data_IF_644493296451
#
_entry.id   IF_644493296451
#
_cell.length_a   1.000
_cell.length_b   1.000
_cell.length_c   1.000
_cell.angle_alpha   90.00
_cell.angle_beta   90.00
_cell.angle_gamma   90.00
#
_symmetry.space_group_name_H-M   'P 1'
#
loop_
_entity.id
_entity.type
_entity.pdbx_description
1 polymer ?
#
# COMPACT_ATOMS: atom_id res chain seq x y z
N UNK A 1 -37.97 1.99 2.71
CA UNK A 1 -36.80 2.04 2.52
C UNK A 1 -35.74 0.90 3.29
N UNK A 2 -35.71 1.32 5.23
CA UNK A 2 -34.87 -0.09 5.51
C UNK A 2 -34.90 -1.14 5.60
N UNK A 3 -36.44 -1.69 4.89
CA UNK A 3 -37.02 -3.11 4.41
C UNK A 3 -35.93 -3.69 3.57
N UNK A 4 -35.54 -2.79 2.30
CA UNK A 4 -35.17 -2.90 0.85
C UNK A 4 -33.41 -3.18 1.01
N UNK A 5 -32.96 -1.92 1.99
CA UNK A 5 -31.52 -1.97 2.35
C UNK A 5 -31.50 -3.36 3.06
N UNK A 6 -32.25 -4.12 4.05
CA UNK A 6 -31.50 -5.26 5.54
C UNK A 6 -32.26 -6.62 3.87
N UNK A 7 -32.83 -6.22 2.59
CA UNK A 7 -32.84 -7.57 1.86
C UNK A 7 -31.60 -7.02 0.83
N UNK A 8 -31.10 -6.57 0.35
CA UNK A 8 -29.97 -5.79 0.00
C UNK A 8 -28.58 -6.41 0.56
N UNK A 9 -28.63 -6.29 1.83
CA UNK A 9 -27.53 -6.79 2.88
C UNK A 9 -27.64 -8.34 2.80
N UNK A 10 -28.69 -8.73 3.27
CA UNK A 10 -28.66 -10.40 3.20
C UNK A 10 -28.52 -11.13 2.04
N UNK A 11 -29.07 -10.72 1.45
CA UNK A 11 -28.65 -11.14 -0.42
C UNK A 11 -27.38 -10.93 -0.71
N UNK A 12 -26.48 -10.03 -0.50
CA UNK A 12 -24.99 -10.15 -0.66
C UNK A 12 -24.23 -11.05 0.23
N UNK A 13 -24.61 -10.87 1.21
CA UNK A 13 -24.11 -11.57 2.23
C UNK A 13 -23.95 -12.97 2.51
N UNK A 14 -25.34 -13.33 1.79
CA UNK A 14 -25.43 -15.03 1.90
C UNK A 14 -24.51 -15.84 0.57
N UNK A 15 -24.46 -14.55 -0.44
CA UNK A 15 -23.61 -15.21 -1.68
C UNK A 15 -22.26 -15.04 -1.44
N UNK A 16 -21.92 -14.17 -0.84
CA UNK A 16 -20.07 -14.28 -0.73
C UNK A 16 -19.96 -15.08 0.92
N UNK A 17 -20.63 -15.84 1.65
CA UNK A 17 -20.45 -16.77 2.32
C UNK A 17 -19.76 -17.48 1.59
N UNK A 18 -18.55 -18.32 2.75
CA UNK A 18 -18.14 -19.19 2.12
C UNK A 18 -18.75 -20.71 2.16
N UNK A 19 -18.99 -21.38 1.10
CA UNK A 19 -19.51 -22.86 0.84
C UNK A 19 -20.91 -22.57 1.78
N UNK A 20 -21.76 -21.21 0.84
CA UNK A 20 -23.66 -21.33 1.10
C UNK A 20 -24.11 -22.55 0.92
N UNK A 21 -24.79 -22.78 1.35
CA UNK A 21 -26.20 -24.12 1.57
C UNK A 21 -27.45 -22.66 0.93
N UNK A 22 -27.11 -22.64 -0.73
CA UNK A 22 -28.15 -21.93 -1.39
C UNK A 22 -29.13 -22.51 -1.73
N UNK A 23 -30.57 -21.95 -1.44
CA UNK A 23 -31.40 -22.43 -2.31
C UNK A 23 -31.55 -22.47 -3.89
N UNK A 24 -32.61 -23.29 -4.84
CA UNK A 24 -32.18 -23.76 -6.17
C UNK A 24 -32.87 -22.49 -6.66
N UNK A 25 -33.05 -21.49 -6.38
CA UNK A 25 -33.61 -20.51 -7.24
C UNK A 25 -32.51 -19.20 -6.93
N UNK A 26 -31.77 -19.74 -5.92
CA UNK A 26 -30.70 -18.23 -5.46
C UNK A 26 -29.37 -18.79 -6.74
N UNK A 27 -29.43 -17.59 -7.23
CA UNK A 27 -28.03 -17.30 -8.19
C UNK A 27 -27.32 -16.74 -7.85
N UNK A 28 -26.08 -17.41 -7.83
CA UNK A 28 -24.66 -16.20 -7.09
C UNK A 28 -24.30 -15.41 -8.21
N UNK A 29 -25.06 -15.17 -9.64
CA UNK A 29 -24.38 -13.78 -10.30
C UNK A 29 -25.50 -12.78 -10.14
N UNK A 30 -26.60 -13.09 -9.09
CA UNK A 30 -27.26 -11.80 -8.87
C UNK A 30 -26.25 -10.82 -7.57
N UNK A 31 -25.33 -11.01 -7.14
CA UNK A 31 -24.52 -10.11 -6.36
C UNK A 31 -23.24 -9.78 -7.26
N UNK A 32 -23.13 -9.97 -8.89
CA UNK A 32 -21.91 -8.89 -9.41
C UNK A 32 -22.32 -7.97 -9.39
N UNK A 33 -21.18 -6.68 -9.44
CA UNK A 33 -21.45 -5.93 -9.37
C UNK A 33 -22.35 -4.82 -10.89
N UNK A 34 -21.57 -6.02 -11.72
CA UNK A 34 -22.14 -5.82 -13.08
C UNK A 34 -23.51 -6.11 -13.60
N UNK A 35 -24.23 -6.31 -12.88
CA UNK A 35 -25.54 -7.55 -13.00
C UNK A 35 -26.52 -6.61 -12.05
N UNK A 36 -26.42 -5.64 -11.72
CA UNK A 36 -27.57 -5.02 -11.11
C UNK A 36 -29.30 -5.02 -11.84
N UNK A 37 -29.22 -5.54 -13.13
CA UNK A 37 -30.39 -5.55 -13.56
C UNK A 37 -30.62 -6.51 -13.22
N UNK A 38 -30.07 -7.79 -13.42
CA UNK A 38 -30.77 -8.81 -12.73
C UNK A 38 -30.98 -8.99 -11.22
N UNK A 39 -30.44 -8.47 -10.51
CA UNK A 39 -31.04 -7.92 -8.79
C UNK A 39 -32.72 -7.38 -8.92
N UNK A 40 -32.26 -6.13 -10.27
CA UNK A 40 -33.72 -5.77 -10.19
C UNK A 40 -34.99 -6.56 -10.81
N UNK A 41 -34.51 -7.38 -11.78
CA UNK A 41 -35.52 -8.30 -12.66
C UNK A 41 -36.07 -9.32 -11.86
N UNK A 42 -35.46 -10.01 -10.72
CA UNK A 42 -35.72 -10.95 -9.66
C UNK A 42 -36.80 -10.70 -8.07
N UNK A 43 -36.22 -9.68 -7.38
CA UNK A 43 -36.33 -8.84 -6.81
C UNK A 43 -37.53 -7.77 -6.96
N UNK A 44 -37.51 -6.89 -7.87
CA UNK A 44 -38.68 -6.26 -8.12
C UNK A 44 -38.09 -4.46 -7.98
N UNK A 45 -36.64 -4.56 -7.46
CA UNK A 45 -36.25 -3.41 -7.35
C UNK A 45 -34.77 -2.95 -6.92
N UNK A 46 -34.34 -1.76 -7.61
CA UNK A 46 -32.20 -1.79 -8.02
C UNK A 46 -31.76 -1.92 -6.11
N UNK A 47 -30.79 -2.68 -5.96
CA UNK A 47 -30.52 -2.39 -4.90
C UNK A 47 -30.04 -1.55 -4.35
N UNK A 48 -30.33 -1.63 -2.74
CA UNK A 48 -30.54 0.37 -2.01
C UNK A 48 -29.67 -0.34 -0.91
N UNK A 49 -28.41 0.45 -0.48
CA UNK A 49 -27.20 0.07 0.15
C UNK A 49 -27.94 0.68 1.77
N UNK A 50 -27.73 0.19 2.92
CA UNK A 50 -28.19 0.70 3.87
C UNK A 50 -27.13 2.06 3.65
N UNK A 51 -27.50 2.94 4.76
CA UNK A 51 -26.56 4.29 5.06
C UNK A 51 -25.22 3.55 5.93
N UNK A 52 -23.92 3.68 5.21
CA UNK A 52 -23.23 3.68 5.83
C UNK A 52 -22.78 4.90 6.82
N UNK A 53 -22.30 3.96 8.18
CA UNK A 53 -21.73 5.01 9.06
C UNK A 53 -20.16 5.14 8.15
N UNK A 54 -20.17 6.02 7.60
CA UNK A 54 -18.85 6.15 7.12
C UNK A 54 -18.15 5.35 6.75
N UNK A 55 -18.17 4.32 5.83
CA UNK A 55 -16.91 3.65 5.71
C UNK A 55 -17.61 2.21 5.33
N UNK A 56 -17.71 1.33 3.54
CA UNK A 56 -18.12 0.56 3.26
C UNK A 56 -17.08 -0.17 2.86
N UNK A 57 -15.93 -0.81 3.25
CA UNK A 57 -15.50 -1.72 2.58
C UNK A 57 -15.55 -2.99 3.66
N UNK A 58 -15.97 -3.70 3.82
CA UNK A 58 -15.83 -5.24 4.67
C UNK A 58 -15.63 -5.00 6.24
N UNK A 59 -17.11 -5.14 7.04
CA UNK A 59 -17.20 -5.59 8.05
C UNK A 59 -15.79 -6.94 8.46
N UNK A 60 -14.66 -6.44 8.79
CA UNK A 60 -13.85 -7.51 9.38
C UNK A 60 -13.64 -6.14 10.85
N UNK A 61 -13.28 -6.90 11.62
CA UNK A 61 -11.77 -6.53 12.87
C UNK A 61 -10.61 -6.16 12.58
N UNK A 62 -10.43 -5.62 11.47
CA UNK A 62 -8.59 -5.23 11.24
C UNK A 62 -8.31 -4.28 11.79
N UNK A 63 -7.54 -3.91 12.58
CA UNK A 63 -7.09 -3.02 13.28
C UNK A 63 -6.00 -2.34 11.88
N UNK A 64 -6.13 -1.45 11.73
CA UNK A 64 -5.39 -0.36 10.63
C UNK A 64 -4.82 0.91 10.86
N UNK A 65 -3.51 0.67 10.17
CA UNK A 65 -2.79 2.55 10.06
C UNK A 65 -3.03 2.54 8.61
N UNK A 66 -3.82 3.77 8.18
CA UNK A 66 -3.66 4.00 6.70
C UNK A 66 -4.02 5.47 6.32
N UNK A 67 -2.39 5.50 5.99
CA UNK A 67 -1.90 6.99 5.58
C UNK A 67 -1.53 7.25 4.40
N UNK A 68 -1.91 8.67 3.65
CA UNK A 68 -1.48 9.46 2.92
C UNK A 68 -0.84 10.37 2.79
N UNK A 69 0.14 10.67 1.58
CA UNK A 69 0.55 12.13 2.10
C UNK A 69 0.18 13.48 1.09
N UNK A 70 0.22 14.01 2.53
CA UNK A 70 -0.49 15.39 2.43
C UNK A 70 0.19 16.13 0.95
N UNK A 71 -0.84 16.41 0.59
CA UNK A 71 -0.40 17.67 -0.95
C UNK A 71 0.18 18.94 -0.36
N UNK A 72 1.71 18.82 -0.84
CA UNK A 72 2.61 19.59 -0.68
C UNK A 72 4.10 19.85 -1.19
N UNK A 73 4.86 21.04 -1.49
CA UNK A 73 5.80 20.96 -2.18
C UNK A 73 6.96 20.43 -1.60
N UNK A 74 7.82 19.39 -2.55
CA UNK A 74 8.70 18.77 -1.70
C UNK A 74 10.17 19.54 -2.31
N UNK A 75 11.02 19.54 -1.07
CA UNK A 75 12.14 20.45 -1.76
C UNK A 75 13.12 19.17 -2.05
N UNK A 76 13.55 18.83 -3.27
CA UNK A 76 13.91 17.63 -3.86
C UNK A 76 15.74 18.84 -4.70
N UNK A 77 15.84 19.98 -4.44
CA UNK A 77 17.26 20.53 -4.90
C UNK A 77 18.23 19.95 -4.81
N UNK A 78 18.56 18.79 -3.88
CA UNK A 78 20.01 18.39 -3.51
C UNK A 78 20.10 16.94 -3.86
N UNK A 79 18.98 16.65 -4.49
CA UNK A 79 19.23 15.09 -5.68
C UNK A 79 19.12 15.55 -6.89
N UNK A 80 19.75 14.70 -7.67
CA UNK A 80 20.18 14.88 -9.04
C UNK A 80 19.62 14.45 -9.65
N UNK A 81 18.64 12.84 -9.44
CA UNK A 81 18.09 12.09 -9.95
C UNK A 81 16.64 11.75 -9.46
N UNK A 82 15.26 11.45 -10.00
CA UNK A 82 14.36 11.31 -10.05
C UNK A 82 14.09 9.72 -10.58
N UNK A 83 13.91 9.04 -9.56
CA UNK A 83 13.84 7.29 -10.11
C UNK A 83 12.29 6.83 -9.63
N UNK A 84 11.47 6.51 -10.80
CA UNK A 84 10.19 6.32 -10.48
C UNK A 84 10.48 4.22 -10.48
N UNK A 85 10.30 3.72 -9.17
CA UNK A 85 10.31 2.12 -9.87
C UNK A 85 8.38 1.66 -9.43
N UNK A 86 8.39 2.05 -10.52
CA UNK A 86 6.72 2.00 -10.29
C UNK A 86 6.48 0.23 -10.24
N UNK A 87 5.49 -0.08 -9.42
CA UNK A 87 4.51 -1.00 -8.53
C UNK A 87 3.57 -0.98 -9.45
N UNK A 88 3.79 -2.14 -10.35
CA UNK A 88 2.52 -2.85 -10.92
C UNK A 88 2.41 -3.98 -10.98
N UNK A 89 1.73 -4.91 -10.01
CA UNK A 89 1.22 -6.01 -10.43
C UNK A 89 2.19 -7.41 -10.41
N UNK A 90 3.42 -7.59 -10.05
CA UNK A 90 4.33 -8.94 -10.13
C UNK A 90 5.39 -9.06 -9.43
N UNK A 91 5.45 -10.35 -9.12
CA UNK A 91 6.55 -11.07 -8.04
C UNK A 91 7.84 -11.03 -8.15
N UNK A 92 7.96 -9.75 -9.40
CA UNK A 92 10.03 -9.55 -9.49
C UNK A 92 10.21 -8.47 -8.51
N UNK A 93 11.67 -8.75 -8.75
CA UNK A 93 12.56 -7.61 -8.19
C UNK A 93 12.62 -6.52 -9.03
N UNK A 94 11.88 -5.34 -8.67
CA UNK A 94 11.84 -4.17 -9.53
C UNK A 94 13.04 -3.42 -8.77
N UNK A 95 14.17 -3.11 -10.38
CA UNK A 95 15.40 -2.30 -10.58
C UNK A 95 15.20 -1.39 -11.34
N UNK A 96 15.83 -0.07 -10.92
CA UNK A 96 15.93 0.96 -11.98
C UNK A 96 17.61 1.03 -12.57
N UNK A 97 18.22 1.48 -13.23
CA UNK A 97 19.30 1.86 -13.39
C UNK A 97 19.85 2.87 -14.01
N UNK A 98 20.54 3.70 -13.19
CA UNK A 98 21.96 5.01 -13.45
C UNK A 98 22.53 5.29 -13.68
N UNK A 99 23.31 6.17 -14.62
CA UNK A 99 24.51 6.29 -14.68
C UNK A 99 25.20 7.73 -13.93
N UNK A 100 25.51 7.43 -13.47
CA UNK A 100 26.53 8.82 -12.66
C UNK A 100 27.83 8.63 -13.23
N UNK A 101 28.19 9.63 -12.31
CA UNK A 101 30.37 9.98 -12.04
C UNK A 101 30.70 9.05 -11.91
N UNK A 102 30.23 8.22 -10.65
CA UNK A 102 31.00 7.02 -10.09
C UNK A 102 31.18 5.67 -10.23
N UNK A 103 30.13 5.68 -11.64
CA UNK A 103 29.57 4.19 -12.09
C UNK A 103 28.30 4.11 -12.49
N UNK A 104 27.86 2.80 -12.88
CA UNK A 104 26.53 2.31 -13.02
C UNK A 104 25.64 2.04 -11.73
N UNK A 105 24.58 2.52 -11.05
CA UNK A 105 23.77 1.93 -10.09
C UNK A 105 22.75 1.37 -10.65
N UNK A 106 22.80 0.09 -9.52
CA UNK A 106 20.94 -0.45 -9.61
C UNK A 106 20.59 -0.63 -8.44
N UNK A 107 19.15 0.09 -8.78
CA UNK A 107 18.22 0.26 -7.36
C UNK A 107 16.94 -0.28 -7.32
N UNK A 108 17.17 -1.07 -6.11
CA UNK A 108 15.92 -2.43 -6.34
C UNK A 108 15.17 -2.13 -4.97
N UNK A 109 13.99 -2.24 -5.46
CA UNK A 109 12.70 -2.17 -4.36
C UNK A 109 12.60 -3.82 -4.14
N UNK A 110 12.89 -4.73 -3.33
CA UNK A 110 12.71 -5.91 -2.71
C UNK A 110 11.79 -6.01 -2.05
N UNK A 111 10.48 -6.73 -2.94
CA UNK A 111 9.21 -7.36 -1.92
C UNK A 111 9.80 -8.53 -1.03
N UNK A 112 10.17 -8.59 0.03
CA UNK A 112 10.34 -9.91 1.13
C UNK A 112 9.11 -10.47 1.33
N UNK A 113 9.52 -11.96 1.11
CA UNK A 113 8.16 -12.99 1.34
C UNK A 113 7.96 -13.56 2.25
N UNK A 114 9.17 -13.26 3.34
CA UNK A 114 9.22 -14.20 4.66
C UNK A 114 8.76 -13.33 6.04
N UNK A 115 8.41 -12.27 5.47
CA UNK A 115 8.06 -10.75 6.39
C UNK A 115 6.98 -9.83 6.48
N UNK A 116 7.34 -9.65 4.81
CA UNK A 116 6.48 -8.68 4.47
C UNK A 116 6.70 -7.80 4.38
N UNK A 117 8.02 -7.57 4.55
CA UNK A 117 8.60 -5.67 4.66
C UNK A 117 9.36 -5.51 3.36
N UNK A 118 9.35 -4.29 2.77
CA UNK A 118 10.33 -4.14 1.65
C UNK A 118 11.68 -3.69 2.47
N UNK A 119 12.63 -4.23 1.52
CA UNK A 119 14.19 -3.53 1.28
C UNK A 119 13.98 -2.89 0.62
N UNK A 120 15.01 -1.43 0.41
CA UNK A 120 15.76 -0.48 -0.66
C UNK A 120 17.16 -1.35 -0.68
N UNK A 121 17.25 -2.13 -1.92
CA UNK A 121 18.83 -2.53 -2.26
C UNK A 121 19.63 -1.84 -3.43
N UNK A 122 20.83 -0.86 -3.26
CA UNK A 122 21.37 -0.24 -4.39
C UNK A 122 22.91 -0.81 -4.28
N UNK A 123 23.40 -1.17 -5.82
CA UNK A 123 24.40 -1.41 -6.23
C UNK A 123 25.43 -0.62 -6.72
N UNK A 124 26.35 -0.24 -6.78
CA UNK A 124 27.40 -0.04 -7.54
C UNK A 124 28.41 -0.86 -8.64
N UNK A 125 27.94 -1.22 -9.60
CA UNK A 125 28.92 -1.84 -10.52
C UNK A 125 28.94 -3.25 -9.58
N UNK A 126 27.54 -2.91 -9.82
CA UNK A 126 27.42 -4.72 -8.81
C UNK A 126 27.91 -5.03 -7.52
N UNK A 127 28.61 -4.24 -7.31
CA UNK A 127 28.53 -4.16 -5.34
C UNK A 127 28.06 -3.67 -4.78
N UNK A 128 27.42 -4.51 -3.71
CA UNK A 128 26.00 -3.90 -3.18
C UNK A 128 26.79 -2.64 -2.02
N UNK A 129 26.07 -1.15 -2.17
CA UNK A 129 26.93 -0.24 -1.47
C UNK A 129 25.64 0.84 -0.12
N UNK A 130 24.11 -0.25 -0.14
CA UNK A 130 23.39 0.21 0.59
C UNK A 130 22.40 -0.83 0.17
N UNK A 131 22.20 -1.43 1.64
CA UNK A 131 20.81 -2.15 1.81
C UNK A 131 20.25 -2.17 2.71
N UNK A 132 18.75 -1.68 3.15
CA UNK A 132 18.03 -1.19 3.93
C UNK A 132 16.54 -1.90 4.04
N UNK A 133 16.35 -2.55 5.37
CA UNK A 133 14.61 -2.75 5.06
C UNK A 133 13.67 -1.60 5.79
N UNK A 134 12.63 -1.66 5.76
CA UNK A 134 11.63 -0.91 6.46
C UNK A 134 11.02 -0.75 7.48
N UNK A 135 11.61 -1.64 8.32
CA UNK A 135 10.67 -1.90 9.96
C UNK A 135 11.29 -0.72 10.80
N UNK A 136 12.67 0.13 11.10
CA UNK A 136 12.40 1.06 11.38
C UNK A 136 11.74 2.34 10.82
N UNK A 137 11.43 2.06 9.66
CA UNK A 137 10.21 3.06 8.76
C UNK A 137 9.11 3.06 9.70
N UNK A 138 8.29 1.76 9.41
CA UNK A 138 7.10 0.82 10.10
C UNK A 138 7.07 1.01 11.52
N UNK A 139 8.65 0.67 12.17
CA UNK A 139 8.12 0.85 13.84
C UNK A 139 7.67 2.15 14.14
N UNK A 140 8.60 3.31 13.87
CA UNK A 140 8.24 4.94 13.89
C UNK A 140 6.88 4.77 13.73
N UNK A 141 6.15 4.97 12.80
CA UNK A 141 5.10 5.14 11.66
C UNK A 141 3.85 4.21 13.28
N UNK A 142 4.17 2.88 13.52
CA UNK A 142 3.27 2.80 14.06
C UNK A 142 3.02 2.93 15.53
N UNK A 143 4.21 3.53 16.11
CA UNK A 143 4.09 4.42 17.42
C UNK A 143 3.31 5.31 17.54
N UNK A 144 3.67 6.58 16.70
CA UNK A 144 2.71 7.65 16.23
C UNK A 144 1.47 7.53 15.88
N UNK A 145 0.84 6.40 14.43
CA UNK A 145 -0.07 6.14 14.15
C UNK A 145 -0.51 4.62 14.53
N UNK A 146 -0.87 4.19 16.08
CA UNK A 146 -1.49 3.12 16.54
C UNK A 146 -2.34 2.61 15.50
N UNK A 147 -2.40 1.62 14.95
CA UNK A 147 -3.18 1.07 14.13
C UNK A 147 -4.78 1.14 15.30
N UNK A 148 -6.40 1.32 14.22
CA UNK A 148 -7.23 1.98 15.05
C UNK A 148 -8.30 0.85 14.09
N UNK A 149 -9.35 0.62 14.68
CA UNK A 149 -11.20 0.13 14.33
C UNK A 149 -11.23 1.27 12.85
N UNK A 150 -11.17 2.25 13.46
CA UNK A 150 -11.55 3.96 12.53
C UNK A 150 -11.02 3.92 11.29
N UNK A 151 -12.00 3.57 10.08
CA UNK A 151 -11.79 3.64 9.18
C UNK A 151 -11.00 4.88 8.27
N UNK A 152 -10.59 5.74 9.25
CA UNK A 152 -9.99 7.35 8.54
C UNK A 152 -8.61 6.59 7.64
N UNK A 153 -8.59 7.48 6.91
CA UNK A 153 -7.23 7.98 6.02
C UNK A 153 -6.94 8.85 7.08
N UNK A 154 -5.81 8.80 7.19
CA UNK A 154 -4.68 9.61 8.42
C UNK A 154 -4.06 10.35 6.84
N UNK A 155 -4.09 11.94 6.65
CA UNK A 155 -3.42 12.66 6.02
C UNK A 155 -1.97 13.12 6.94
N UNK A 156 -0.91 12.78 6.39
CA UNK A 156 0.19 12.25 6.97
C UNK A 156 1.07 13.42 6.37
N UNK A 157 2.37 14.47 7.30
CA UNK A 157 3.21 14.59 6.21
C UNK A 157 4.46 13.96 5.69
N UNK A 158 5.47 14.93 5.11
CA UNK A 158 6.55 14.52 4.52
C UNK A 158 7.21 13.92 5.27
N UNK A 159 7.96 14.13 6.73
CA UNK A 159 8.50 13.69 7.08
C UNK A 159 8.14 11.90 7.99
N UNK A 160 6.87 11.91 7.99
CA UNK A 160 6.06 10.49 8.09
C UNK A 160 5.83 9.68 6.95
N UNK A 161 5.93 10.44 5.44
CA UNK A 161 5.49 9.60 4.86
C UNK A 161 6.95 9.47 3.79
N UNK A 162 7.88 9.70 4.28
CA UNK A 162 9.71 9.53 3.16
C UNK A 162 10.36 9.13 4.86
N UNK A 163 11.45 8.49 4.06
CA UNK A 163 12.83 7.68 4.89
C UNK A 163 13.47 8.45 4.02
N UNK A 164 14.77 9.33 4.54
CA UNK A 164 15.42 9.04 4.13
C UNK A 164 16.89 8.54 4.66
N UNK A 165 17.69 7.13 3.51
CA UNK A 165 19.32 7.01 3.84
C UNK A 165 20.08 7.67 3.01
N UNK A 166 21.43 7.17 3.61
CA UNK A 166 22.61 8.01 3.78
C UNK A 166 23.97 7.47 3.79
N UNK A 167 25.05 6.99 3.19
CA UNK A 167 26.32 6.37 3.65
C UNK A 167 27.04 7.71 3.02
N UNK A 168 28.99 6.55 2.69
CA UNK A 168 29.43 7.91 2.31
C UNK A 168 29.39 7.82 0.63
N UNK A 169 28.63 6.81 -0.31
CA UNK A 169 28.52 6.77 -1.73
C UNK A 169 27.78 7.66 -2.21
N UNK A 170 25.93 7.46 -0.99
CA UNK A 170 24.81 7.95 -1.66
C UNK A 170 24.15 8.66 -0.61
N UNK A 171 23.31 9.36 -1.02
CA UNK A 171 21.88 10.16 -0.53
C UNK A 171 20.53 9.35 -1.07
N UNK A 172 19.62 9.16 -0.61
CA UNK A 172 18.48 8.84 -0.66
C UNK A 172 17.34 9.60 0.39
N UNK A 173 16.19 9.55 -1.08
CA UNK A 173 14.94 9.86 -0.28
C UNK A 173 13.68 9.16 -0.91
N UNK A 174 13.11 8.30 0.00
CA UNK A 174 12.15 7.63 -0.41
C UNK A 174 10.90 8.71 -0.11
N UNK A 175 9.84 8.97 -0.95
CA UNK A 175 8.73 9.39 -0.60
C UNK A 175 7.57 8.36 -1.05
N UNK A 176 6.33 7.99 0.10
CA UNK A 176 5.54 6.98 -0.01
C UNK A 176 4.36 8.23 -0.50
N UNK A 177 3.23 7.78 -1.16
CA UNK A 177 2.27 8.39 -1.77
C UNK A 177 1.14 7.86 -0.51
N UNK A 178 0.99 6.42 0.16
CA UNK A 178 0.45 5.73 0.97
C UNK A 178 0.78 4.46 1.53
N UNK A 179 0.55 4.21 3.08
CA UNK A 179 1.27 3.85 3.73
C UNK A 179 0.10 2.53 4.82
N UNK A 180 -0.23 1.52 4.30
CA UNK A 180 -0.92 1.13 4.76
C UNK A 180 -0.56 0.02 5.59
N UNK A 181 -1.08 -0.57 7.18
CA UNK A 181 -0.24 -1.34 8.04
C UNK A 181 -1.52 -1.84 8.35
N UNK A 182 -1.70 -3.57 7.92
CA UNK A 182 -3.31 -3.84 8.66
C UNK A 182 -2.75 -4.89 9.47
N UNK A 183 -3.33 -5.49 10.60
CA UNK A 183 -3.31 -6.32 11.51
C UNK A 183 -4.42 -7.38 11.73
N UNK A 184 -4.18 -8.31 11.29
CA UNK A 184 -5.44 -9.61 11.01
C UNK A 184 -5.49 -10.06 12.77
N UNK A 185 -5.72 -9.85 13.45
CA UNK A 185 -5.85 -10.29 15.08
C UNK A 185 -6.41 -11.85 14.95
N UNK A 186 -6.51 -12.31 13.69
CA UNK A 186 -7.01 -13.91 13.74
C UNK A 186 -6.09 -14.90 13.50
N UNK A 187 -4.92 -13.90 12.34
CA UNK A 187 -4.07 -15.08 12.64
C UNK A 187 -2.70 -14.67 13.03
N UNK A 188 -2.65 -13.09 13.90
CA UNK A 188 -1.94 -12.42 14.35
C UNK A 188 -0.12 -11.92 13.44
N UNK A 189 -1.02 -11.86 12.08
CA UNK A 189 -0.38 -11.55 10.77
C UNK A 189 -0.19 -9.89 10.90
N UNK A 190 0.87 -8.98 10.62
CA UNK A 190 0.78 -8.19 9.79
C UNK A 190 1.04 -7.95 8.49
N UNK A 191 0.18 -7.11 7.88
CA UNK A 191 0.53 -7.10 5.80
C UNK A 191 0.61 -5.64 5.81
N UNK A 192 1.86 -5.60 4.85
CA UNK A 192 2.70 -4.32 5.15
C UNK A 192 2.42 -3.92 3.22
N UNK A 193 1.65 -2.47 3.32
CA UNK A 193 1.67 -2.06 1.70
C UNK A 193 2.44 -0.46 1.82
N UNK A 194 3.62 -0.41 1.14
CA UNK A 194 4.84 0.72 1.44
C UNK A 194 3.96 1.19 -0.37
N UNK A 195 3.14 2.31 -0.57
CA UNK A 195 3.30 2.57 -1.57
C UNK A 195 4.03 3.91 -1.62
N UNK A 196 5.44 3.40 -2.76
CA UNK A 196 6.29 4.52 -3.41
C UNK A 196 5.50 5.54 -4.19
N UNK A 197 5.41 6.54 -3.72
CA UNK A 197 5.59 7.56 -4.84
C UNK A 197 6.94 7.63 -5.92
N UNK A 198 7.97 7.97 -5.40
CA UNK A 198 9.03 8.23 -5.67
C UNK A 198 10.55 8.00 -4.49
N UNK A 199 11.52 7.73 -5.74
CA UNK A 199 12.95 7.65 -4.96
C UNK A 199 13.56 8.94 -5.60
N UNK A 200 14.18 9.66 -4.66
CA UNK A 200 15.53 10.80 -5.20
C UNK A 200 16.71 10.24 -4.74
N UNK A 201 17.45 10.60 -5.47
CA UNK A 201 18.66 9.63 -5.54
C UNK A 201 20.12 11.09 -5.87
N UNK A 202 20.61 11.18 -5.34
CA UNK A 202 22.32 11.55 -5.02
C UNK A 202 23.12 10.40 -4.86
N UNK A 203 24.37 10.88 -5.73
CA UNK A 203 25.60 10.13 -5.52
C UNK A 203 26.41 11.65 -4.52
N UNK A 204 27.20 10.59 -3.51
CA UNK A 204 27.92 11.36 -3.31
C UNK A 204 29.40 11.30 -3.96
N UNK A 205 30.26 12.87 -4.05
CA UNK A 205 31.57 12.34 -5.22
C UNK A 205 32.91 11.58 -3.63
N UNK A 206 33.82 11.01 -3.99
CA UNK A 206 34.54 10.74 -3.43
C UNK A 206 35.29 11.86 -2.88
N UNK A 207 35.81 12.44 -1.18
CA UNK A 207 36.52 13.11 -1.56
C UNK A 207 37.95 12.71 -1.85
N UNK A 208 38.59 12.94 -3.06
CA UNK A 208 40.36 12.35 -3.28
C UNK A 208 40.97 13.11 -2.29
N UNK A 209 41.18 12.94 -1.48
CA UNK A 209 42.31 13.16 -0.47
C UNK A 209 43.33 13.24 -2.09
N UNK A 210 44.42 14.46 -1.49
CA UNK A 210 44.92 14.98 -2.65
C UNK A 210 46.27 14.75 -1.80
#
# INVERSE_FOLDING_TARGET
LSVRESITDAVFYIAYAENPKLPEWFDTELTALSNTDTFKEKLGFEPVWPKTDDGFYGGTDYLGTFLYLKTQPINVSDYDWMINILEYGGKEIKSAKVTGENGVYEIEWVLSSADGVPSLRIKLDGRVILEHDMNDYINRISVKYPPSSKTGLIEANLDDMSVKLENEEVSVLIVFNNVDINLDPRTDKINYWLNMNMLYFKEKQRELSL
#
